data_IF_556870323806
#
_entry.id   IF_556870323806
#
_cell.length_a   1.000
_cell.length_b   1.000
_cell.length_c   1.000
_cell.angle_alpha   90.00
_cell.angle_beta   90.00
_cell.angle_gamma   90.00
#
_symmetry.space_group_name_H-M   'P 1'
#
loop_
_entity.id
_entity.type
_entity.pdbx_description
1 polymer ?
#
# COMPACT_ATOMS: atom_id res chain seq x y z
N UNK A 1 -1.47 2.33 12.24
CA UNK A 1 -1.24 3.11 10.51
C UNK A 1 -0.66 1.91 9.96
N UNK A 2 0.51 1.36 10.20
CA UNK A 2 1.75 1.01 9.64
C UNK A 2 0.82 -0.16 8.87
N UNK A 3 0.27 -1.04 9.61
CA UNK A 3 -0.80 -2.26 9.07
C UNK A 3 -1.70 -2.32 7.79
N UNK A 4 -2.36 -1.33 8.35
CA UNK A 4 -2.99 -0.72 6.78
C UNK A 4 -2.21 -0.19 5.19
N UNK A 5 -1.26 0.57 5.33
CA UNK A 5 -0.57 0.91 4.57
C UNK A 5 0.04 -0.56 3.81
N UNK A 6 0.52 -1.17 4.88
CA UNK A 6 1.64 -2.65 4.24
C UNK A 6 0.11 -3.14 3.30
N UNK A 7 -1.12 -3.41 4.14
CA UNK A 7 -1.78 -4.53 3.65
C UNK A 7 -2.72 -3.97 2.41
N UNK A 8 -3.03 -2.78 2.25
CA UNK A 8 -3.65 -2.08 1.45
C UNK A 8 -2.64 -1.97 0.25
N UNK A 9 -1.15 -1.51 0.29
CA UNK A 9 -0.43 -0.81 -0.95
C UNK A 9 -1.25 -0.26 -1.98
N UNK A 10 -1.25 0.68 -1.86
CA UNK A 10 -2.69 1.09 -3.08
C UNK A 10 -1.97 1.74 -3.95
N UNK A 11 -0.22 2.04 -3.62
CA UNK A 11 0.59 2.63 -4.72
C UNK A 11 1.34 1.44 -5.02
N UNK A 12 1.56 0.68 -5.98
CA UNK A 12 2.34 -0.38 -6.28
C UNK A 12 3.23 -0.44 -7.70
N UNK A 13 3.46 -1.28 -8.83
CA UNK A 13 4.65 -0.48 -9.37
C UNK A 13 4.52 0.43 -10.14
N UNK A 14 3.96 1.53 -10.33
CA UNK A 14 4.02 2.61 -11.04
C UNK A 14 4.62 3.37 -10.64
N UNK A 15 4.52 3.70 -9.44
CA UNK A 15 5.60 4.75 -8.72
C UNK A 15 6.92 4.31 -8.49
N UNK A 16 7.44 3.13 -8.43
CA UNK A 16 8.80 2.19 -8.29
C UNK A 16 9.30 1.93 -9.68
N UNK A 17 9.16 1.86 -10.76
CA UNK A 17 9.21 1.55 -11.96
C UNK A 17 10.25 2.20 -12.05
N UNK A 18 12.10 1.25 -12.22
CA UNK A 18 13.29 1.87 -12.78
C UNK A 18 13.67 1.92 -14.53
N UNK A 19 14.53 2.23 -14.66
CA UNK A 19 15.57 1.41 -15.99
C UNK A 19 16.73 1.40 -15.34
N UNK A 20 17.36 0.10 -15.68
CA UNK A 20 18.85 -0.05 -15.44
C UNK A 20 20.02 0.49 -16.17
N UNK A 21 20.36 1.54 -15.48
CA UNK A 21 21.78 2.69 -16.39
C UNK A 21 23.04 1.56 -16.96
N UNK A 22 23.37 0.45 -16.32
CA UNK A 22 24.56 -0.67 -16.21
C UNK A 22 24.06 -1.80 -15.62
N UNK A 23 24.51 -2.75 -16.30
CA UNK A 23 24.82 -4.13 -16.62
C UNK A 23 25.08 -4.57 -14.84
N UNK A 24 23.49 -5.80 -14.19
CA UNK A 24 23.78 -5.96 -12.74
C UNK A 24 23.10 -7.33 -12.61
N UNK A 25 23.32 -7.84 -11.41
CA UNK A 25 22.63 -8.89 -11.19
C UNK A 25 21.64 -8.64 -10.10
N UNK A 26 20.25 -8.93 -10.05
CA UNK A 26 19.23 -8.87 -8.93
C UNK A 26 18.93 -10.16 -8.30
N UNK A 27 18.57 -10.84 -7.62
CA UNK A 27 17.51 -11.63 -7.52
C UNK A 27 18.60 -13.25 -7.87
N UNK A 28 19.68 -13.32 -8.21
CA UNK A 28 20.40 -14.03 -9.05
C UNK A 28 20.13 -14.33 -10.97
N UNK A 29 19.59 -13.35 -10.85
CA UNK A 29 19.15 -12.80 -12.56
C UNK A 29 19.60 -11.90 -12.80
N UNK A 30 20.66 -12.14 -14.18
CA UNK A 30 20.71 -11.19 -14.75
C UNK A 30 19.83 -10.19 -15.66
N UNK A 31 19.98 -8.33 -14.93
CA UNK A 31 19.66 -7.19 -15.60
C UNK A 31 20.65 -6.60 -16.47
N UNK A 32 19.83 -5.91 -17.72
CA UNK A 32 20.88 -5.04 -18.74
C UNK A 32 20.61 -3.60 -18.60
N UNK A 33 21.90 -3.25 -19.13
CA UNK A 33 21.73 -1.69 -19.09
C UNK A 33 20.29 -1.39 -20.10
N UNK A 34 19.75 -0.36 -20.05
CA UNK A 34 18.26 -0.02 -20.82
C UNK A 34 17.31 -0.67 -20.17
N UNK A 35 17.30 -2.21 -19.45
CA UNK A 35 15.59 -3.00 -19.15
C UNK A 35 14.88 -2.26 -18.26
N UNK A 36 13.95 -1.91 -18.51
CA UNK A 36 12.90 -1.79 -17.54
C UNK A 36 12.61 -2.55 -16.50
N UNK A 37 12.62 -1.54 -15.10
CA UNK A 37 12.30 -2.92 -13.64
C UNK A 37 10.90 -2.38 -13.27
N UNK A 38 9.76 -2.98 -13.19
CA UNK A 38 8.92 -2.98 -12.23
C UNK A 38 8.91 -3.92 -11.16
N UNK A 39 9.34 -2.40 -9.97
CA UNK A 39 9.35 -3.41 -8.76
C UNK A 39 7.84 -3.42 -7.88
N UNK A 40 7.45 -4.65 -8.13
CA UNK A 40 5.52 -4.88 -7.03
C UNK A 40 5.96 -4.60 -5.71
N UNK A 41 5.23 -3.22 -5.13
CA UNK A 41 5.50 -2.99 -3.82
C UNK A 41 4.44 -3.81 -3.18
N UNK A 42 3.13 -3.99 -3.48
CA UNK A 42 2.02 -4.90 -3.08
C UNK A 42 2.01 -6.16 -2.35
N UNK A 43 2.95 -6.78 -3.46
CA UNK A 43 3.58 -8.22 -3.44
C UNK A 43 4.82 -8.92 -2.12
N UNK A 44 5.41 -7.33 -2.54
CA UNK A 44 6.47 -7.28 -1.43
C UNK A 44 5.81 -6.93 -0.02
N UNK A 45 4.74 -6.07 -0.11
CA UNK A 45 4.06 -6.14 1.22
C UNK A 45 3.13 -7.44 1.54
N UNK A 46 3.22 -8.18 1.04
CA UNK A 46 2.75 -9.88 1.03
C UNK A 46 4.03 -10.98 1.49
N UNK A 47 5.33 -10.52 1.75
CA UNK A 47 6.00 -11.14 1.21
C UNK A 47 6.43 -12.09 2.68
N UNK A 48 6.14 -13.34 3.00
CA UNK A 48 6.01 -14.20 4.18
C UNK A 48 7.33 -14.71 4.22
N UNK A 49 8.52 -14.55 3.82
CA UNK A 49 9.65 -14.17 4.29
C UNK A 49 9.47 -13.47 5.44
N UNK A 50 8.94 -12.18 5.58
CA UNK A 50 9.12 -11.11 6.25
C UNK A 50 7.62 -10.89 6.97
N UNK A 51 6.42 -11.03 6.75
CA UNK A 51 5.44 -11.13 7.19
C UNK A 51 4.59 -12.55 7.62
N UNK A 52 4.56 -13.01 8.87
CA UNK A 52 4.08 -13.90 9.01
C UNK A 52 2.27 -14.03 8.86
N UNK A 53 1.96 -14.96 8.36
CA UNK A 53 0.03 -14.70 7.59
C UNK A 53 -0.26 -13.38 6.96
N UNK A 54 0.86 -13.03 5.64
CA UNK A 54 0.72 -11.76 5.26
C UNK A 54 -0.50 -11.40 4.89
N UNK A 55 -1.72 -12.02 4.37
CA UNK A 55 -3.08 -11.79 3.98
C UNK A 55 -4.09 -11.77 5.25
N UNK A 56 -3.47 -11.74 6.35
CA UNK A 56 -4.30 -11.20 7.34
C UNK A 56 -3.97 -9.64 7.52
N UNK A 57 -5.10 -9.05 7.96
CA UNK A 57 -5.33 -7.76 8.56
C UNK A 57 -5.10 -7.56 9.90
N UNK A 58 -3.67 -7.53 10.53
CA UNK A 58 -3.47 -7.74 11.84
C UNK A 58 -3.05 -6.42 12.68
N UNK A 59 -3.99 -5.70 13.07
CA UNK A 59 -3.36 -4.01 13.23
C UNK A 59 -2.80 -4.19 14.82
N UNK A 60 -2.48 -4.66 15.18
CA UNK A 60 -1.47 -5.33 17.06
C UNK A 60 -0.29 -6.21 16.36
N UNK A 61 -0.05 -6.67 15.07
CA UNK A 61 1.43 -6.80 14.53
C UNK A 61 2.35 -5.66 14.38
N UNK A 62 3.23 -5.95 14.86
CA UNK A 62 4.83 -4.50 14.95
C UNK A 62 5.03 -4.40 13.48
N UNK A 63 4.03 -3.64 13.14
CA UNK A 63 4.53 -3.47 11.12
C UNK A 63 5.49 -2.45 11.11
N UNK A 64 6.69 -3.19 10.32
CA UNK A 64 7.82 -2.26 10.24
C UNK A 64 8.35 -2.75 9.05
N UNK A 65 9.25 -1.66 8.41
CA UNK A 65 9.68 -1.94 7.04
C UNK A 65 8.84 -2.81 5.96
N UNK A 66 7.35 -2.06 5.99
CA UNK A 66 6.66 -2.37 4.76
C UNK A 66 6.86 -1.28 3.83
N UNK A 67 7.00 -1.35 2.10
CA UNK A 67 7.47 -0.35 1.46
C UNK A 67 6.12 0.09 0.33
N UNK A 68 5.22 0.81 1.42
CA UNK A 68 4.02 1.18 0.73
C UNK A 68 4.85 2.38 0.75
N UNK A 69 5.38 3.39 1.13
CA UNK A 69 5.85 4.21 0.75
C UNK A 69 7.08 4.29 -0.45
N UNK A 70 7.64 3.75 -1.05
CA UNK A 70 8.86 2.99 -1.17
C UNK A 70 9.92 2.67 -0.62
N UNK A 71 11.27 2.94 -0.92
CA UNK A 71 12.58 2.66 -0.67
C UNK A 71 13.42 3.79 -0.99
N UNK A 72 14.67 4.10 -0.29
CA UNK A 72 15.45 4.81 -0.92
C UNK A 72 15.47 6.41 -0.80
N UNK A 73 16.03 7.06 -2.17
CA UNK A 73 16.50 8.27 -1.74
C UNK A 73 15.04 8.84 -2.65
N UNK A 74 13.78 8.15 -3.09
CA UNK A 74 12.46 8.46 -3.88
C UNK A 74 11.45 7.78 -2.62
N UNK A 75 11.70 7.38 -1.45
CA UNK A 75 11.18 7.09 -0.29
C UNK A 75 10.03 8.34 -0.16
N UNK A 76 8.72 8.06 0.04
CA UNK A 76 7.82 9.53 -0.06
C UNK A 76 8.00 10.42 0.89
N UNK A 77 8.53 11.38 0.75
CA UNK A 77 8.74 12.94 1.23
C UNK A 77 7.71 13.22 2.17
N UNK A 78 6.18 12.68 1.87
CA UNK A 78 5.23 12.83 2.74
C UNK A 78 4.49 12.22 3.14
N UNK A 79 5.24 10.86 3.84
CA UNK A 79 4.87 9.64 4.46
C UNK A 79 4.91 9.90 6.06
N UNK A 80 5.06 11.00 6.65
CA UNK A 80 5.08 11.27 8.00
C UNK A 80 3.52 11.86 8.02
N UNK A 81 3.42 12.69 6.81
CA UNK A 81 1.96 13.51 6.91
C UNK A 81 0.91 13.30 6.99
N UNK A 82 0.67 11.74 5.38
CA UNK A 82 0.35 11.11 5.42
C UNK A 82 -0.20 10.02 6.47
N UNK A 83 0.86 9.70 7.49
CA UNK A 83 0.22 8.72 8.75
C UNK A 83 0.07 9.82 9.42
N UNK A 84 0.07 11.13 9.74
CA UNK A 84 -0.82 12.28 10.72
C UNK A 84 -2.11 12.48 10.44
N UNK A 85 -2.66 12.66 8.91
CA UNK A 85 -3.38 12.76 8.43
C UNK A 85 -4.54 11.29 8.77
N UNK A 86 -4.09 10.50 8.21
CA UNK A 86 -4.85 9.08 8.42
C UNK A 86 -4.86 8.63 10.28
N UNK A 87 -4.14 9.15 11.00
CA UNK A 87 -4.64 8.79 12.25
C UNK A 87 -5.36 9.73 12.39
N UNK A 88 -5.64 10.84 12.30
CA UNK A 88 -6.10 12.15 12.91
C UNK A 88 -7.79 11.57 12.08
N UNK A 89 -7.63 11.75 10.81
CA UNK A 89 -8.80 11.28 10.37
C UNK A 89 -9.50 9.76 10.65
N UNK A 90 -9.00 8.52 10.67
CA UNK A 90 -9.60 7.76 11.31
C UNK A 90 -10.17 7.99 13.13
N UNK A 91 -9.21 8.40 13.82
CA UNK A 91 -9.37 8.40 15.06
C UNK A 91 -10.92 9.70 15.27
N UNK A 92 -10.40 10.60 14.70
CA UNK A 92 -11.88 11.67 14.51
C UNK A 92 -13.09 10.91 14.26
N UNK A 93 -13.34 10.16 13.15
CA UNK A 93 -14.20 9.83 12.33
C UNK A 93 -15.00 8.54 13.19
N UNK A 94 -14.10 7.60 13.62
CA UNK A 94 -14.93 6.46 15.25
C UNK A 94 -15.19 7.40 16.31
N UNK A 95 -14.82 8.34 16.42
CA UNK A 95 -14.97 9.04 17.94
C UNK A 95 -16.03 9.66 17.65
N UNK A 96 -16.47 10.86 16.41
CA UNK A 96 -17.48 11.04 15.98
C UNK A 96 -18.89 10.76 15.37
N UNK A 97 -18.57 9.80 15.14
CA UNK A 97 -19.92 8.58 13.99
C UNK A 97 -19.29 7.46 14.89
N UNK A 98 -19.64 6.63 15.99
CA UNK A 98 -19.83 5.68 16.17
C UNK A 98 -20.51 4.52 15.85
N UNK A 99 -21.94 4.77 15.25
CA UNK A 99 -22.60 4.18 14.52
C UNK A 99 -22.25 3.99 12.94
N UNK A 100 -20.84 4.75 12.82
CA UNK A 100 -20.32 4.59 10.82
C UNK A 100 -20.61 2.99 10.35
N UNK A 101 -20.99 2.76 8.99
CA UNK A 101 -21.61 1.33 8.52
C UNK A 101 -21.36 1.65 7.37
N UNK A 102 -21.01 0.62 6.30
CA UNK A 102 -21.50 0.86 4.91
C UNK A 102 -22.20 -0.11 4.56
N UNK A 103 -23.04 0.82 3.50
CA UNK A 103 -24.34 0.27 2.79
C UNK A 103 -24.34 -0.08 1.61
N UNK A 104 -24.86 -1.12 0.95
CA UNK A 104 -25.28 -1.80 0.03
C UNK A 104 -24.42 -2.80 0.02
N UNK A 105 -24.43 -3.61 -1.05
CA UNK A 105 -23.71 -5.03 -1.85
C UNK A 105 -21.87 -4.98 -1.50
N UNK A 106 -21.20 -5.32 -0.23
CA UNK A 106 -19.91 -5.07 -0.37
C UNK A 106 -19.11 -5.82 -1.86
N UNK A 107 -19.61 -7.18 -2.29
CA UNK A 107 -19.35 -7.68 -3.86
C UNK A 107 -19.72 -5.98 -4.86
N UNK A 108 -20.22 -5.06 -4.65
CA UNK A 108 -20.68 -4.55 -5.26
C UNK A 108 -19.78 -3.32 -5.37
N UNK A 109 -19.36 -3.25 -4.44
CA UNK A 109 -17.76 -1.91 -4.28
C UNK A 109 -17.16 -1.32 -5.30
N UNK A 110 -17.62 -0.08 -5.61
CA UNK A 110 -16.90 0.34 -7.51
C UNK A 110 -15.54 0.55 -6.74
N UNK A 111 -14.22 -0.81 -6.69
CA UNK A 111 -12.92 -0.31 -6.44
C UNK A 111 -12.37 -0.11 -8.60
N UNK A 112 -11.18 0.47 -7.95
CA UNK A 112 -10.29 1.37 -9.11
C UNK A 112 -9.23 0.09 -9.10
N UNK A 113 -9.77 -0.81 -9.97
CA UNK A 113 -9.06 -1.99 -10.57
C UNK A 113 -8.11 -1.55 -12.12
N UNK A 114 -8.64 -0.19 -12.76
CA UNK A 114 -7.64 0.12 -13.65
C UNK A 114 -7.21 1.45 -13.18
N UNK A 115 -7.28 1.71 -11.91
CA UNK A 115 -6.54 3.13 -11.38
C UNK A 115 -5.13 2.84 -10.86
N UNK A 116 -4.16 3.84 -11.56
CA UNK A 116 -3.14 3.95 -11.03
C UNK A 116 -2.66 3.67 -9.26
N UNK A 117 -3.76 3.98 -8.92
CA UNK A 117 -3.53 4.20 -7.29
C UNK A 117 -5.12 3.66 -7.03
N UNK A 118 -4.47 2.28 -6.35
CA UNK A 118 -5.91 1.48 -5.76
C UNK A 118 -6.75 2.65 -4.82
N UNK A 119 -8.15 2.05 -4.77
CA UNK A 119 -8.99 2.58 -3.81
C UNK A 119 -10.46 2.28 -4.00
N UNK A 120 -11.39 3.05 -3.79
CA UNK A 120 -12.98 3.25 -4.27
C UNK A 120 -13.17 4.18 -5.09
N UNK A 121 -14.17 4.65 -5.90
CA UNK A 121 -14.45 5.23 -6.45
C UNK A 121 -15.79 5.97 -5.55
N UNK A 122 -16.60 5.05 -5.11
CA UNK A 122 -17.50 5.39 -3.88
C UNK A 122 -17.59 4.85 -2.80
N UNK A 123 -17.54 4.69 -1.16
CA UNK A 123 -18.04 3.86 -0.23
C UNK A 123 -19.30 4.60 0.26
N UNK A 124 -20.59 4.13 0.08
CA UNK A 124 -21.92 4.50 0.66
C UNK A 124 -21.70 4.27 1.76
N UNK A 125 -22.16 4.71 2.88
CA UNK A 125 -21.71 4.79 4.42
C UNK A 125 -23.58 5.46 4.74
N UNK A 126 -23.78 4.93 6.44
CA UNK A 126 -24.39 5.51 7.06
C UNK A 126 -24.14 5.09 8.58
N UNK A 127 -25.29 6.23 9.70
CA UNK A 127 -24.37 6.12 11.00
C UNK A 127 -25.24 6.55 11.58
#
# INVERSE_FOLDING_TARGET
MEELLRYHSIVDWIAFDRVATEDMEIGGQAVRAGEGLFVLGAPANRDHRVFERPDELDVRRGTRNHVAFGYGVHQCLGQNLARAELEIAYRTLFERIPGLRVVGDDDALPFKYGGVIFGLHALPVAW
#
